data_IF_003800616274
#
_entry.id   IF_003800616274
#
_cell.length_a   1.000
_cell.length_b   1.000
_cell.length_c   1.000
_cell.angle_alpha   90.00
_cell.angle_beta   90.00
_cell.angle_gamma   90.00
#
_symmetry.space_group_name_H-M   'P 1'
#
loop_
_entity.id
_entity.type
_entity.pdbx_description
1 polymer ?
#
# COMPACT_ATOMS: atom_id res chain seq x y z
N UNK A 1 41.25 -11.48 -11.40
CA UNK A 1 39.86 -11.97 -10.69
C UNK A 1 39.03 -10.78 -10.77
N UNK A 2 37.89 -10.66 -11.10
CA UNK A 2 36.75 -9.88 -11.52
C UNK A 2 36.13 -9.27 -9.70
N UNK A 3 35.99 -7.92 -9.70
CA UNK A 3 35.59 -7.84 -8.51
C UNK A 3 34.22 -7.97 -8.21
N UNK A 4 33.24 -8.50 -7.06
CA UNK A 4 31.68 -8.69 -6.79
C UNK A 4 31.10 -7.33 -7.52
N UNK A 5 30.36 -7.19 -8.79
CA UNK A 5 29.81 -6.15 -8.35
C UNK A 5 28.33 -5.80 -7.84
N UNK A 6 28.67 -4.76 -7.00
CA UNK A 6 27.59 -4.17 -5.93
C UNK A 6 26.33 -4.20 -6.96
N UNK A 7 25.06 -5.03 -6.71
CA UNK A 7 24.05 -4.58 -7.01
C UNK A 7 23.24 -3.52 -5.98
N UNK A 8 23.67 -2.23 -6.59
CA UNK A 8 22.62 -1.24 -6.18
C UNK A 8 21.12 -1.58 -6.21
N UNK A 9 20.64 -1.90 -5.01
CA UNK A 9 19.44 -2.51 -5.06
C UNK A 9 18.49 -0.91 -5.35
N UNK A 10 17.99 -0.91 -6.65
CA UNK A 10 16.87 0.28 -6.46
C UNK A 10 15.26 -0.42 -5.64
N UNK A 11 15.21 0.58 -5.10
CA UNK A 11 14.28 0.96 -4.64
C UNK A 11 13.34 0.78 -5.18
N UNK A 12 11.94 0.28 -5.47
CA UNK A 12 10.91 -0.03 -6.44
C UNK A 12 9.72 1.23 -6.05
N UNK A 13 8.87 1.96 -6.85
CA UNK A 13 7.74 2.56 -6.25
C UNK A 13 6.47 1.47 -6.19
N UNK A 14 6.43 0.44 -6.42
CA UNK A 14 5.57 -0.74 -5.91
C UNK A 14 6.02 -1.72 -5.38
N UNK A 15 5.62 -1.97 -4.33
CA UNK A 15 6.31 -3.49 -3.72
C UNK A 15 5.01 -4.40 -3.83
N UNK A 16 5.01 -5.85 -3.67
CA UNK A 16 3.72 -7.05 -3.55
C UNK A 16 4.70 -7.42 -2.07
N UNK A 17 3.86 -8.62 -1.49
CA UNK A 17 4.42 -9.37 -0.54
C UNK A 17 3.89 -10.11 -0.30
N UNK A 18 3.98 -11.88 -1.76
CA UNK A 18 3.52 -13.12 -1.66
C UNK A 18 4.09 -13.41 -0.02
N UNK A 19 4.73 -13.33 0.11
CA UNK A 19 5.30 -14.29 1.65
C UNK A 19 4.40 -14.10 2.47
N UNK A 20 3.20 -12.99 2.21
CA UNK A 20 2.28 -12.56 3.42
C UNK A 20 1.41 -13.72 3.27
N UNK A 21 0.92 -14.57 1.65
CA UNK A 21 -0.33 -15.10 1.20
C UNK A 21 -0.96 -16.31 2.59
N UNK A 22 -0.07 -16.91 2.91
CA UNK A 22 -0.91 -17.63 3.38
C UNK A 22 -1.49 -17.21 4.66
N UNK A 23 -0.85 -16.41 5.51
CA UNK A 23 -1.57 -15.47 6.23
C UNK A 23 -2.78 -14.73 6.03
N UNK A 24 -2.95 -14.13 4.84
CA UNK A 24 -4.26 -13.97 4.28
C UNK A 24 -4.87 -15.33 3.74
N UNK A 25 -4.52 -16.29 3.21
CA UNK A 25 -5.19 -17.67 2.97
C UNK A 25 -5.92 -18.02 4.58
N UNK A 26 -5.06 -18.21 5.54
CA UNK A 26 -5.76 -18.54 6.60
C UNK A 26 -6.62 -17.74 6.81
N UNK A 27 -7.14 -16.14 7.01
CA UNK A 27 -7.42 -15.38 7.64
C UNK A 27 -8.64 -15.65 6.68
N UNK A 28 -8.87 -15.95 5.36
CA UNK A 28 -9.70 -16.16 4.34
C UNK A 28 -10.69 -17.10 4.42
N UNK A 29 -10.06 -18.43 4.92
CA UNK A 29 -10.07 -19.84 4.52
C UNK A 29 -12.22 -20.46 4.94
N UNK A 30 -12.43 -19.52 5.95
CA UNK A 30 -13.60 -20.01 6.37
C UNK A 30 -14.97 -19.62 4.83
N UNK A 31 -14.24 -18.60 4.06
CA UNK A 31 -15.52 -17.83 3.02
C UNK A 31 -14.73 -18.58 1.63
N UNK A 32 -13.72 -18.43 1.27
CA UNK A 32 -12.79 -18.46 0.27
C UNK A 32 -11.60 -19.66 0.51
N UNK A 33 -12.02 -20.97 0.41
CA UNK A 33 -11.24 -21.90 1.22
C UNK A 33 -10.03 -22.35 -0.09
N UNK A 34 -10.12 -21.83 -1.31
CA UNK A 34 -9.41 -22.02 -2.22
C UNK A 34 -8.80 -20.49 -2.61
N UNK A 35 -7.79 -19.63 -2.11
CA UNK A 35 -7.41 -18.55 -2.47
C UNK A 35 -6.48 -18.66 -2.98
N UNK A 36 -4.97 -17.78 -3.91
CA UNK A 36 -4.14 -17.70 -4.31
C UNK A 36 -4.04 -16.59 -4.93
N UNK A 37 -1.90 -16.32 -4.70
CA UNK A 37 -1.61 -14.69 -4.63
C UNK A 37 -0.96 -15.18 -6.38
N UNK A 38 -1.78 -14.15 -6.98
CA UNK A 38 -1.01 -13.61 -8.61
C UNK A 38 -0.16 -12.62 -8.74
N UNK A 39 1.12 -13.84 -9.11
CA UNK A 39 2.41 -12.98 -8.85
C UNK A 39 2.55 -11.87 -10.75
N UNK A 40 1.32 -11.96 -11.81
CA UNK A 40 1.55 -11.34 -12.56
C UNK A 40 1.49 -9.73 -12.64
N UNK A 41 2.50 -9.11 -13.09
CA UNK A 41 2.07 -7.64 -12.85
C UNK A 41 1.49 -6.69 -14.37
N UNK A 42 1.12 -7.82 -15.08
CA UNK A 42 0.85 -6.78 -16.46
C UNK A 42 -0.80 -7.91 -17.29
N UNK A 43 -0.69 -9.34 -17.39
CA UNK A 43 -1.23 -10.14 -18.43
C UNK A 43 -2.70 -10.89 -17.89
N UNK A 44 -3.13 -10.74 -16.70
CA UNK A 44 -4.18 -10.93 -16.23
C UNK A 44 -5.17 -10.05 -16.23
N UNK A 45 -6.48 -9.70 -16.81
CA UNK A 45 -7.55 -9.12 -16.80
C UNK A 45 -8.13 -8.80 -15.26
N UNK A 46 -7.81 -8.09 -14.32
CA UNK A 46 -8.15 -8.01 -12.86
C UNK A 46 -9.95 -7.71 -13.50
N UNK A 47 -10.77 -8.41 -12.33
CA UNK A 47 -12.29 -8.38 -12.47
C UNK A 47 -13.01 -7.01 -11.55
N UNK A 48 -11.82 -7.00 -10.26
CA UNK A 48 -12.20 -6.48 -8.95
C UNK A 48 -10.85 -5.44 -8.53
N UNK A 49 -11.49 -4.26 -8.12
CA UNK A 49 -9.94 -3.31 -7.66
C UNK A 49 -10.31 -2.79 -6.50
N UNK A 50 -9.47 -2.47 -5.66
CA UNK A 50 -9.93 -1.62 -4.43
C UNK A 50 -8.68 -1.19 -3.86
N UNK A 51 -8.56 0.49 -3.63
CA UNK A 51 -7.54 1.05 -3.14
C UNK A 51 -7.61 1.40 -1.57
N UNK A 52 -7.30 0.83 -0.47
CA UNK A 52 -7.02 1.77 0.46
C UNK A 52 -5.62 1.57 1.38
N UNK A 53 -5.53 2.22 2.46
CA UNK A 53 -4.20 2.16 3.31
C UNK A 53 -4.12 1.18 4.65
N UNK A 54 -2.60 0.56 4.56
CA UNK A 54 -2.23 0.03 5.51
C UNK A 54 -1.11 0.63 6.52
N UNK A 55 -0.99 0.58 7.65
CA UNK A 55 0.22 0.77 8.25
C UNK A 55 1.72 0.38 8.07
N UNK A 56 2.67 1.14 8.20
CA UNK A 56 3.82 1.15 7.87
C UNK A 56 4.84 2.14 7.83
N UNK A 57 6.12 1.98 7.84
CA UNK A 57 7.54 3.04 8.36
C UNK A 57 8.02 2.77 6.50
N UNK A 58 8.71 4.27 6.73
CA UNK A 58 9.31 4.68 5.59
C UNK A 58 10.99 5.21 6.24
N UNK A 59 11.86 4.56 5.30
CA UNK A 59 13.41 5.04 5.86
C UNK A 59 13.85 5.34 4.23
N UNK A 60 14.67 7.01 4.47
CA UNK A 60 15.46 7.08 3.35
C UNK A 60 16.49 6.54 3.41
N UNK A 61 16.93 5.88 2.19
CA UNK A 61 18.45 4.28 2.19
C UNK A 61 19.41 5.63 1.63
N UNK A 62 18.98 6.79 1.19
CA UNK A 62 20.09 7.42 0.39
C UNK A 62 21.13 8.12 1.18
N UNK A 63 22.41 7.93 1.11
CA UNK A 63 23.47 7.88 2.11
C UNK A 63 24.17 9.29 2.25
N UNK A 64 23.80 10.16 0.84
CA UNK A 64 23.84 11.15 0.88
C UNK A 64 22.57 12.26 1.14
N UNK A 65 22.02 11.82 1.83
CA UNK A 65 20.72 12.03 2.57
C UNK A 65 21.11 12.69 3.96
N UNK A 66 21.15 13.93 4.32
CA UNK A 66 21.67 14.66 5.46
C UNK A 66 20.19 14.07 6.66
N UNK A 67 19.06 13.94 6.35
CA UNK A 67 18.02 13.63 7.23
C UNK A 67 17.75 11.90 7.01
N UNK A 68 17.88 11.17 8.04
CA UNK A 68 17.82 9.89 8.05
C UNK A 68 16.31 9.27 8.08
N UNK A 69 15.39 10.06 8.62
CA UNK A 69 14.30 9.28 9.21
C UNK A 69 13.01 10.07 8.78
N UNK A 70 12.02 9.83 7.69
CA UNK A 70 10.68 10.33 7.64
C UNK A 70 10.02 9.33 7.86
N UNK A 71 9.15 9.50 8.87
CA UNK A 71 8.22 7.94 8.85
C UNK A 71 6.55 8.44 8.25
N UNK A 72 6.33 8.16 7.87
CA UNK A 72 4.72 8.35 7.30
C UNK A 72 3.66 7.00 7.46
N UNK A 73 2.95 7.10 8.60
CA UNK A 73 2.44 5.88 9.20
C UNK A 73 1.27 5.32 8.20
N UNK A 74 0.74 5.94 7.49
CA UNK A 74 -0.25 5.47 6.08
C UNK A 74 0.46 4.99 4.78
N UNK A 75 0.51 3.80 4.44
CA UNK A 75 1.10 3.66 2.90
C UNK A 75 -0.12 3.21 2.38
N UNK A 76 -0.21 3.43 0.93
CA UNK A 76 -1.15 2.76 -0.09
C UNK A 76 -1.13 1.95 -0.42
N UNK A 77 -2.19 1.38 -0.38
CA UNK A 77 -2.24 -0.17 -1.42
C UNK A 77 -3.72 -0.37 -2.17
N UNK A 78 -3.32 -0.95 -3.24
CA UNK A 78 -3.96 -1.32 -4.22
C UNK A 78 -4.26 -2.98 -4.39
N UNK A 79 -5.65 -3.17 -3.66
CA UNK A 79 -6.52 -4.79 -4.47
C UNK A 79 -6.73 -4.89 -5.41
N UNK A 80 -6.22 -6.13 -5.91
CA UNK A 80 -7.01 -6.66 -7.04
C UNK A 80 -7.67 -7.88 -7.12
N UNK A 81 -8.85 -8.88 -7.24
CA UNK A 81 -9.30 -9.91 -7.55
C UNK A 81 -9.20 -9.91 -9.30
N UNK A 82 -9.42 -11.09 -9.16
CA UNK A 82 -9.11 -11.93 -10.67
C UNK A 82 -10.46 -13.04 -10.46
N UNK A 83 -10.51 -13.58 -11.34
CA UNK A 83 -11.33 -14.65 -11.55
C UNK A 83 -10.71 -15.59 -10.77
N UNK A 84 -11.02 -16.66 -10.37
CA UNK A 84 -11.23 -17.67 -9.78
C UNK A 84 -10.11 -18.17 -8.27
N UNK A 85 -11.08 -16.66 -7.47
CA UNK A 85 -10.66 -16.28 -6.15
C UNK A 85 -8.66 -15.71 -6.03
N UNK A 86 -8.24 -15.39 -7.24
CA UNK A 86 -7.10 -15.02 -6.82
C UNK A 86 -6.80 -13.47 -6.89
N UNK A 87 -5.56 -12.90 -6.28
CA UNK A 87 -5.60 -11.57 -5.36
C UNK A 87 -4.56 -11.32 -5.93
N UNK A 88 -3.98 -9.95 -6.10
CA UNK A 88 -2.49 -9.55 -5.54
C UNK A 88 -2.77 -8.12 -5.06
N UNK A 89 -1.58 -7.49 -4.23
CA UNK A 89 -2.26 -6.48 -3.90
C UNK A 89 -0.45 -5.49 -3.71
N UNK A 90 -0.86 -4.71 -4.53
CA UNK A 90 0.60 -3.68 -4.88
C UNK A 90 0.58 -2.41 -3.49
N UNK A 91 1.52 -2.67 -3.00
CA UNK A 91 1.82 -1.22 -2.09
C UNK A 91 2.58 -0.19 -2.37
N UNK A 92 2.24 0.86 -2.59
CA UNK A 92 2.81 1.82 -2.93
C UNK A 92 3.94 2.81 -2.26
N UNK A 93 5.16 2.68 -2.55
CA UNK A 93 6.17 2.85 -1.84
C UNK A 93 6.36 4.60 -1.50
N UNK A 94 6.77 5.29 -1.11
CA UNK A 94 7.26 7.05 -0.76
C UNK A 94 8.37 7.60 -0.47
N UNK A 95 8.54 8.58 -1.26
CA UNK A 95 10.00 9.07 -1.73
C UNK A 95 10.11 10.58 -0.03
N UNK A 96 11.57 10.12 0.21
CA UNK A 96 12.22 10.88 1.64
C UNK A 96 11.78 12.38 0.44
N UNK A 97 11.55 13.25 1.40
CA UNK A 97 11.10 14.53 1.56
C UNK A 97 12.47 15.72 0.85
N UNK A 98 13.30 15.35 2.11
CA UNK A 98 14.65 15.88 1.38
C UNK A 98 15.61 15.74 0.23
N UNK A 99 15.46 14.55 -0.76
CA UNK A 99 15.73 14.08 -1.37
C UNK A 99 15.51 13.69 -2.81
N UNK A 100 14.14 13.17 -2.44
CA UNK A 100 12.89 12.60 -3.41
C UNK A 100 13.62 11.48 -3.73
N UNK A 101 14.66 10.87 -3.02
CA UNK A 101 14.29 8.94 -3.12
C UNK A 101 13.59 8.24 -2.83
N UNK A 102 13.67 7.32 -3.57
CA UNK A 102 12.54 5.92 -3.38
C UNK A 102 13.58 6.06 -2.04
N UNK A 103 12.67 5.81 -0.79
CA UNK A 103 13.26 5.05 0.36
C UNK A 103 12.97 3.50 0.74
N UNK A 104 12.97 2.76 1.70
CA UNK A 104 13.13 2.12 2.24
C UNK A 104 11.89 1.72 3.25
N UNK A 105 10.43 0.86 2.24
CA UNK A 105 8.86 0.52 2.71
C UNK A 105 9.12 -0.62 3.86
N UNK A 106 8.82 -0.29 5.27
CA UNK A 106 8.04 -1.73 5.97
C UNK A 106 6.91 -1.38 6.76
N UNK A 107 5.99 -2.85 5.84
CA UNK A 107 5.01 -2.95 5.76
C UNK A 107 4.26 -3.31 7.66
N UNK A 108 3.45 -2.99 8.39
CA UNK A 108 2.73 -3.42 9.26
C UNK A 108 1.93 -5.01 8.72
N UNK A 109 2.24 -6.22 8.96
CA UNK A 109 2.20 -7.70 8.84
C UNK A 109 0.52 -7.71 9.10
N UNK A 110 0.28 -7.38 10.24
CA UNK A 110 -1.12 -7.37 10.74
C UNK A 110 -1.99 -6.42 9.95
N UNK A 111 -1.62 -5.14 9.81
CA UNK A 111 -2.66 -4.63 8.86
C UNK A 111 -2.54 -5.28 7.39
N UNK A 112 -1.75 -5.11 7.44
CA UNK A 112 -1.62 -5.74 5.34
C UNK A 112 -2.69 -7.18 5.64
N UNK A 113 -2.08 -8.06 6.46
CA UNK A 113 -3.10 -9.02 6.47
C UNK A 113 -4.72 -8.56 6.39
N UNK A 114 -5.22 -7.82 7.65
CA UNK A 114 -6.76 -7.50 8.30
C UNK A 114 -6.88 -7.03 7.09
N UNK A 115 -6.48 -5.93 6.29
CA UNK A 115 -6.44 -4.69 4.93
C UNK A 115 -7.45 -5.84 3.61
N UNK A 116 -6.13 -6.89 3.50
CA UNK A 116 -6.34 -7.51 2.06
C UNK A 116 -7.66 -8.61 2.40
N UNK A 117 -7.71 -9.45 3.74
CA UNK A 117 -8.46 -10.58 4.21
C UNK A 117 -10.02 -9.58 4.02
N UNK A 118 -10.11 -8.39 4.49
CA UNK A 118 -10.87 -7.99 5.19
C UNK A 118 -11.94 -7.47 3.27
N UNK A 119 -11.13 -7.17 2.36
CA UNK A 119 -11.55 -6.86 0.75
C UNK A 119 -11.92 -8.11 0.28
N UNK A 120 -11.38 -8.90 0.44
CA UNK A 120 -11.89 -10.60 -0.16
C UNK A 120 -12.98 -11.15 0.32
N UNK A 121 -12.99 -11.28 1.58
CA UNK A 121 -14.46 -11.31 2.31
C UNK A 121 -15.74 -10.68 1.62
N UNK A 122 -15.18 -9.65 1.51
CA UNK A 122 -16.33 -8.43 1.22
C UNK A 122 -16.66 -8.81 -0.01
N UNK A 123 -15.58 -9.03 -1.43
CA UNK A 123 -15.87 -9.76 -2.71
C UNK A 123 -16.52 -10.88 -2.46
N UNK A 124 -16.59 -11.68 -1.44
CA UNK A 124 -16.89 -12.97 -1.67
C UNK A 124 -18.64 -12.71 -1.02
N UNK A 125 -19.02 -11.89 -1.15
CA UNK A 125 -20.74 -11.40 0.15
C UNK A 125 -20.89 -11.60 1.38
N UNK A 126 -19.52 -11.80 2.00
CA UNK A 126 -19.71 -11.38 3.56
C UNK A 126 -19.89 -9.81 3.74
N UNK A 127 -21.25 -10.03 4.69
CA UNK A 127 -21.10 -8.72 5.39
C UNK A 127 -20.16 -8.95 6.82
N UNK A 128 -19.79 -7.61 6.41
CA UNK A 128 -18.25 -7.14 7.22
C UNK A 128 -18.59 -5.53 7.33
N UNK A 129 -18.46 -5.63 8.88
CA UNK A 129 -18.78 -3.94 9.72
C UNK A 129 -17.74 -2.98 9.06
N UNK A 130 -18.17 -1.94 8.92
CA UNK A 130 -18.08 -0.28 8.47
C UNK A 130 -17.02 -0.29 9.48
N UNK A 131 -15.94 -0.34 8.65
CA UNK A 131 -14.69 0.26 9.67
C UNK A 131 -14.42 1.82 9.75
N UNK A 132 -14.91 2.17 10.57
CA UNK A 132 -14.83 3.48 12.27
C UNK A 132 -13.90 4.38 11.20
N UNK A 133 -13.60 4.97 10.48
CA UNK A 133 -12.51 5.57 9.97
C UNK A 133 -12.31 6.43 10.73
N UNK A 134 -11.96 6.64 12.13
CA UNK A 134 -11.43 7.32 13.22
C UNK A 134 -9.74 8.31 12.60
N UNK A 135 -9.62 9.44 12.67
CA UNK A 135 -9.24 10.44 12.04
C UNK A 135 -8.25 10.52 12.77
N UNK A 136 -7.29 9.60 12.49
CA UNK A 136 -6.11 8.88 13.71
C UNK A 136 -5.54 10.47 13.56
N UNK A 137 -5.19 11.61 14.38
CA UNK A 137 -4.12 13.01 14.52
C UNK A 137 -2.94 12.05 14.25
N UNK A 138 -2.54 12.23 13.26
CA UNK A 138 -0.61 12.14 12.66
C UNK A 138 -0.44 13.32 11.82
N UNK A 139 0.93 13.36 11.23
CA UNK A 139 1.30 14.21 10.29
C UNK A 139 0.56 13.92 9.13
N UNK A 140 0.68 14.77 8.35
CA UNK A 140 -0.35 14.59 7.21
C UNK A 140 0.16 14.21 6.16
N UNK A 141 -0.46 13.22 5.25
CA UNK A 141 -0.22 12.55 4.40
C UNK A 141 0.16 13.30 2.82
N UNK A 142 1.79 13.32 2.84
CA UNK A 142 2.59 14.03 1.86
C UNK A 142 2.45 13.33 0.46
N UNK A 143 1.16 13.85 0.06
CA UNK A 143 0.59 13.49 -1.16
C UNK A 143 2.21 13.38 -2.28
N UNK A 144 2.28 14.61 -2.57
CA UNK A 144 3.73 14.51 -3.73
C UNK A 144 4.69 13.45 -2.97
N UNK A 145 4.59 12.82 -1.81
CA UNK A 145 5.74 12.02 -1.78
C UNK A 145 4.88 10.69 -1.99
N UNK A 146 3.98 10.55 -2.36
CA UNK A 146 3.20 9.21 -2.25
C UNK A 146 3.24 8.60 -3.62
N UNK A 147 3.99 7.34 -3.45
CA UNK A 147 3.85 6.85 -5.62
C UNK A 147 1.90 6.66 -5.45
N UNK A 148 1.23 6.35 -4.64
CA UNK A 148 0.20 5.88 -4.67
C UNK A 148 -0.96 6.92 -5.22
N UNK A 149 -0.52 8.37 -4.13
CA UNK A 149 -1.29 9.58 -4.63
C UNK A 149 -0.70 10.44 -6.09
N UNK A 150 0.46 10.13 -6.96
CA UNK A 150 1.05 10.48 -7.66
C UNK A 150 0.18 9.07 -8.63
N UNK A 151 -0.16 8.41 -8.37
CA UNK A 151 -0.82 7.54 -9.67
C UNK A 151 -2.71 7.35 -9.26
N UNK A 152 -3.32 8.48 -7.99
CA UNK A 152 -4.91 8.13 -7.97
C UNK A 152 -5.17 6.85 -7.22
N UNK A 153 -4.04 5.90 -6.62
CA UNK A 153 -4.56 5.15 -6.01
C UNK A 153 -4.94 5.45 -3.92
N UNK A 154 -4.54 6.39 -3.78
CA UNK A 154 -4.14 6.81 -2.27
C UNK A 154 -6.11 7.31 -1.98
N UNK A 155 -7.14 6.43 -0.78
CA UNK A 155 -8.20 6.76 -0.92
C UNK A 155 -8.46 7.98 0.55
N UNK A 156 -7.29 8.80 1.07
CA UNK A 156 -7.27 9.77 2.07
C UNK A 156 -8.05 10.67 0.95
N UNK A 157 -9.81 10.93 1.42
CA UNK A 157 -10.19 11.97 1.02
C UNK A 157 -9.63 13.40 1.86
N UNK A 158 -9.82 14.26 1.70
CA UNK A 158 -9.20 15.86 1.96
C UNK A 158 -10.01 16.25 2.99
N UNK A 159 -9.36 16.65 4.04
CA UNK A 159 -10.42 17.55 4.72
C UNK A 159 -9.89 19.04 4.07
N UNK A 160 -11.52 19.66 4.62
CA UNK A 160 -11.75 20.81 3.39
C UNK A 160 -10.79 21.80 3.44
N UNK A 161 -10.42 22.14 1.61
CA UNK A 161 -9.64 23.00 1.87
C UNK A 161 -10.27 24.73 1.91
N UNK A 162 -9.61 25.19 3.10
CA UNK A 162 -10.37 26.76 3.74
C UNK A 162 -9.79 27.59 2.33
N UNK A 163 -10.68 27.22 1.33
CA UNK A 163 -11.05 28.44 0.81
C UNK A 163 -11.29 29.70 1.83
N UNK A 164 -10.58 30.53 1.85
CA UNK A 164 -11.08 31.67 2.29
C UNK A 164 -11.18 32.58 0.75
N UNK A 165 -12.09 33.72 0.55
CA UNK A 165 -12.52 33.69 -0.66
C UNK A 165 -13.64 32.70 -1.32
N UNK A 166 -14.92 32.84 -1.13
CA UNK A 166 -15.37 34.54 -1.56
C UNK A 166 -16.63 34.96 -0.46
N UNK A 167 -16.39 35.94 -0.28
CA UNK A 167 -17.61 36.84 -0.26
C UNK A 167 -18.42 37.51 -1.19
N UNK A 168 -20.38 37.62 -1.64
CA UNK A 168 -21.29 38.11 -2.15
C UNK A 168 -22.03 37.83 -1.52
#
# INVERSE_FOLDING_TARGET
>A
MPKPQSSKGQNKATSMFPWLHEQVAQAVEDVLPSTWFNKAHRDETYNKQHSTNIMGNFQCVNESCSKDRWSSKTVAILIRGYSNNSYNAIVFSQRCKSCNSLGKLTIDKDSYVERVAYRLKKWAGVAMEARHHDEKRGPPHERELCEGCKRGYCQKQFGPVSSRYDRF
#
